data_IF_070423306379
#
_entry.id   IF_070423306379
#
_cell.length_a   1.000
_cell.length_b   1.000
_cell.length_c   1.000
_cell.angle_alpha   90.00
_cell.angle_beta   90.00
_cell.angle_gamma   90.00
#
_symmetry.space_group_name_H-M   'P 1'
#
loop_
_entity.id
_entity.type
_entity.pdbx_description
1 polymer ?
#
# COMPACT_ATOMS: atom_id res chain seq x y z
N UNK A 1 6.27 -24.19 18.50
CA UNK A 1 5.68 -23.50 17.50
C UNK A 1 6.73 -23.26 16.80
N UNK A 2 6.36 -23.63 15.22
CA UNK A 2 7.33 -23.53 13.97
C UNK A 2 8.14 -22.16 13.86
N UNK A 3 9.08 -22.02 13.32
CA UNK A 3 10.11 -21.05 11.99
C UNK A 3 9.75 -21.15 10.81
N UNK A 4 9.90 -20.79 10.10
CA UNK A 4 9.88 -20.28 8.82
C UNK A 4 10.91 -18.83 8.30
N UNK A 5 11.33 -19.15 6.90
CA UNK A 5 11.91 -17.96 6.85
C UNK A 5 10.82 -16.68 6.27
N UNK A 6 11.27 -15.67 6.23
CA UNK A 6 10.66 -14.47 6.00
C UNK A 6 9.64 -14.53 4.27
N UNK A 7 10.68 -15.05 3.86
CA UNK A 7 10.06 -15.20 1.77
C UNK A 7 8.85 -16.28 2.31
N UNK A 8 8.94 -17.36 3.08
CA UNK A 8 7.77 -18.75 3.10
C UNK A 8 6.89 -17.61 3.92
N UNK A 9 7.15 -17.13 4.91
CA UNK A 9 6.15 -16.06 5.93
C UNK A 9 5.22 -15.18 5.04
N UNK A 10 5.48 -14.55 3.53
CA UNK A 10 5.01 -13.55 2.87
C UNK A 10 4.11 -14.37 1.77
N UNK A 11 5.05 -15.48 1.25
CA UNK A 11 3.84 -16.23 0.32
C UNK A 11 3.62 -18.02 0.18
N UNK A 12 3.60 -18.43 1.31
CA UNK A 12 3.11 -19.59 1.37
C UNK A 12 2.08 -19.60 1.29
N UNK A 13 1.34 -18.41 2.41
CA UNK A 13 -0.08 -18.72 2.31
C UNK A 13 -0.81 -17.08 2.06
N UNK A 14 -1.53 -17.10 1.07
CA UNK A 14 -2.04 -16.24 0.22
C UNK A 14 -3.78 -15.72 1.04
N UNK A 15 -3.98 -14.63 1.30
CA UNK A 15 -4.97 -13.88 1.91
C UNK A 15 -6.38 -14.85 0.82
N UNK A 16 -7.25 -15.22 1.31
CA UNK A 16 -8.27 -15.80 0.93
C UNK A 16 -9.23 -14.90 -0.57
N UNK A 17 -9.58 -15.26 -1.34
CA UNK A 17 -10.29 -14.19 -2.37
C UNK A 17 -11.55 -14.06 -1.83
N UNK A 18 -12.06 -12.50 -1.64
CA UNK A 18 -13.02 -12.44 -1.29
C UNK A 18 -13.87 -12.11 -1.98
N UNK A 19 -15.36 -12.62 -1.97
CA UNK A 19 -16.30 -12.50 -2.72
C UNK A 19 -17.66 -11.18 -2.46
N UNK A 20 -17.73 -10.87 -3.35
CA UNK A 20 -18.63 -9.46 -2.93
C UNK A 20 -20.25 -9.61 -3.37
N UNK A 21 -21.04 -9.11 -2.98
CA UNK A 21 -22.49 -8.95 -2.62
C UNK A 21 -23.34 -7.54 -2.61
N UNK A 22 -24.11 -7.56 -3.25
CA UNK A 22 -24.89 -6.18 -3.15
C UNK A 22 -23.89 -4.88 -3.10
N UNK A 23 -22.99 -4.88 -4.32
CA UNK A 23 -22.25 -4.01 -4.36
C UNK A 23 -22.87 -2.46 -5.13
N UNK A 24 -22.53 -1.55 -4.82
CA UNK A 24 -22.91 -0.12 -5.81
C UNK A 24 -21.59 0.45 -6.51
N UNK A 25 -21.94 0.60 -7.73
CA UNK A 25 -20.27 1.57 -8.24
C UNK A 25 -20.82 3.17 -8.11
N UNK A 26 -20.65 4.25 -7.08
CA UNK A 26 -20.24 5.15 -6.59
C UNK A 26 -18.88 5.87 -7.10
N UNK A 27 -18.91 7.04 -7.50
CA UNK A 27 -18.02 7.54 -7.93
C UNK A 27 -16.65 7.66 -6.78
N UNK A 28 -15.53 7.79 -7.26
CA UNK A 28 -14.14 8.07 -6.11
C UNK A 28 -14.45 9.44 -5.49
N UNK A 29 -13.88 9.37 -4.07
CA UNK A 29 -13.74 10.66 -3.54
C UNK A 29 -13.08 12.30 -4.75
N UNK A 30 -13.37 13.25 -4.10
CA UNK A 30 -13.47 14.21 -5.00
C UNK A 30 -13.23 15.34 -4.15
N UNK A 31 -12.22 16.32 -4.47
CA UNK A 31 -11.61 17.26 -3.28
C UNK A 31 -11.32 18.75 -4.41
N UNK A 32 -11.57 19.55 -4.27
CA UNK A 32 -10.37 21.23 -4.72
C UNK A 32 -9.12 21.28 -4.97
N UNK A 33 -8.66 20.44 -4.11
CA UNK A 33 -7.37 20.26 -3.96
C UNK A 33 -6.34 19.70 -5.46
N UNK A 34 -7.14 18.59 -5.33
CA UNK A 34 -6.74 17.51 -6.31
C UNK A 34 -7.61 17.08 -7.69
N UNK A 35 -7.53 16.65 -9.03
CA UNK A 35 -8.36 16.18 -9.83
C UNK A 35 -7.65 15.51 -11.08
N UNK A 36 -8.74 14.52 -11.27
CA UNK A 36 -8.17 13.24 -12.09
C UNK A 36 -7.72 14.51 -13.55
N UNK A 37 -7.97 15.42 -13.91
CA UNK A 37 -7.27 16.25 -14.59
C UNK A 37 -5.42 16.73 -14.84
N UNK A 38 -5.23 16.06 -13.03
CA UNK A 38 -3.91 16.74 -12.75
C UNK A 38 -2.81 15.76 -13.26
N UNK A 39 -3.31 14.43 -13.42
CA UNK A 39 -2.48 13.29 -13.73
C UNK A 39 -2.88 13.52 -15.45
N UNK A 40 -1.50 13.96 -15.99
CA UNK A 40 -1.33 14.08 -17.74
C UNK A 40 -0.58 12.97 -18.00
N UNK A 41 0.41 12.18 -17.58
CA UNK A 41 1.21 10.75 -18.12
C UNK A 41 0.71 9.55 -17.02
N UNK A 42 1.09 8.21 -17.18
CA UNK A 42 0.91 7.00 -16.49
C UNK A 42 2.16 6.59 -17.40
N UNK A 43 2.79 6.19 -16.68
CA UNK A 43 4.14 5.34 -17.35
C UNK A 43 4.16 4.22 -16.65
N UNK A 44 4.73 3.17 -17.58
CA UNK A 44 5.20 1.84 -16.13
C UNK A 44 6.25 1.91 -15.87
N UNK A 45 6.32 1.74 -13.94
CA UNK A 45 7.62 1.61 -13.58
C UNK A 45 9.10 0.21 -13.26
N UNK A 46 9.24 0.63 -14.80
CA UNK A 46 9.84 -1.19 -14.58
C UNK A 46 10.57 -1.89 -13.59
N UNK A 47 11.10 -0.89 -12.45
CA UNK A 47 11.81 -1.28 -11.63
C UNK A 47 11.43 -2.09 -10.39
N UNK A 48 10.46 -1.53 -10.47
CA UNK A 48 9.51 -2.41 -9.37
C UNK A 48 9.08 -3.92 -10.08
N UNK A 49 9.58 -4.70 -9.77
CA UNK A 49 9.64 -6.22 -9.83
C UNK A 49 10.11 -7.08 -9.04
N UNK A 50 8.93 -8.08 -9.12
CA UNK A 50 9.05 -9.19 -8.33
C UNK A 50 10.98 -9.63 -8.54
N UNK A 51 11.19 -10.02 -10.01
CA UNK A 51 12.77 -10.16 -9.88
C UNK A 51 13.88 -9.27 -9.10
N UNK A 52 13.58 -7.94 -9.53
CA UNK A 52 14.60 -6.68 -8.47
C UNK A 52 14.31 -7.09 -7.47
N UNK A 53 13.11 -7.14 -6.71
CA UNK A 53 12.62 -7.76 -5.10
C UNK A 53 13.92 -8.91 -4.92
N UNK A 54 13.75 -9.30 -5.34
CA UNK A 54 14.64 -11.16 -4.79
C UNK A 54 15.47 -10.84 -5.13
N UNK A 55 16.27 -9.85 -5.75
CA UNK A 55 17.77 -9.59 -6.48
C UNK A 55 18.67 -9.09 -5.30
N UNK A 56 17.73 -7.72 -4.75
CA UNK A 56 18.12 -6.93 -3.76
C UNK A 56 17.70 -7.23 -2.37
N UNK A 57 16.57 -7.96 -1.70
CA UNK A 57 16.46 -8.47 -0.92
C UNK A 57 16.46 -9.99 -0.18
N UNK A 58 16.59 -10.65 -1.38
CA UNK A 58 16.37 -12.23 -1.29
C UNK A 58 17.33 -12.53 -0.11
N UNK A 59 18.47 -11.99 0.15
CA UNK A 59 19.23 -12.32 1.23
C UNK A 59 18.55 -12.42 2.48
N UNK A 60 17.99 -11.50 2.53
CA UNK A 60 17.12 -10.91 4.13
C UNK A 60 16.48 -11.86 3.76
N UNK A 61 15.08 -11.89 2.75
CA UNK A 61 13.83 -12.55 3.08
C UNK A 61 14.52 -14.05 3.55
N UNK A 62 15.46 -14.91 2.71
CA UNK A 62 15.28 -16.25 2.57
C UNK A 62 16.23 -16.58 4.27
N UNK A 63 16.85 -15.47 4.98
CA UNK A 63 17.68 -15.46 5.90
C UNK A 63 17.38 -15.41 7.37
N UNK A 64 16.21 -14.07 7.32
CA UNK A 64 15.50 -13.75 8.45
C UNK A 64 14.42 -14.93 8.93
N UNK A 65 14.34 -15.28 10.04
CA UNK A 65 13.53 -16.31 10.71
C UNK A 65 12.30 -15.64 11.48
N UNK A 66 11.14 -15.90 11.34
CA UNK A 66 9.71 -15.48 11.50
C UNK A 66 9.34 -16.88 12.33
N UNK A 67 8.61 -16.46 13.67
CA UNK A 67 7.49 -16.90 13.58
C UNK A 67 6.14 -17.63 12.90
N UNK A 68 6.05 -19.09 12.79
CA UNK A 68 4.89 -19.33 11.63
C UNK A 68 3.52 -18.55 12.29
N UNK A 69 3.14 -17.96 11.41
CA UNK A 69 1.02 -17.26 11.68
C UNK A 69 0.58 -17.79 10.57
N UNK A 70 -0.18 -18.90 10.79
CA UNK A 70 -1.17 -19.11 9.40
C UNK A 70 -2.11 -18.11 9.42
N UNK A 71 -2.88 -18.20 8.00
CA UNK A 71 -3.94 -17.59 7.63
C UNK A 71 -5.01 -17.63 8.55
N UNK A 72 -5.78 -16.86 9.05
CA UNK A 72 -7.17 -17.60 9.84
C UNK A 72 -8.04 -17.95 8.91
N UNK A 73 -8.11 -19.62 9.49
CA UNK A 73 -9.22 -20.55 9.08
C UNK A 73 -10.64 -20.08 8.96
N UNK A 74 -10.76 -19.25 9.08
CA UNK A 74 -12.58 -18.60 9.34
C UNK A 74 -12.59 -18.30 7.93
N UNK A 75 -14.15 -18.39 7.69
CA UNK A 75 -14.40 -18.12 6.16
C UNK A 75 -14.72 -16.65 5.83
N UNK A 76 -14.04 -16.62 4.76
CA UNK A 76 -13.75 -15.36 4.53
C UNK A 76 -15.35 -14.41 4.22
N UNK A 77 -15.46 -13.27 4.81
CA UNK A 77 -17.01 -12.59 4.67
C UNK A 77 -16.82 -11.52 3.96
N UNK A 78 -18.12 -11.62 2.90
CA UNK A 78 -18.39 -10.76 1.64
C UNK A 78 -17.77 -9.59 1.77
N UNK A 79 -17.40 -8.39 1.20
CA UNK A 79 -17.33 -7.46 0.63
C UNK A 79 -18.82 -6.69 -0.08
N UNK A 80 -19.13 -5.72 0.55
CA UNK A 80 -20.17 -5.00 -0.26
C UNK A 80 -19.28 -3.45 -0.57
N UNK A 81 -18.58 -2.71 0.08
CA UNK A 81 -18.06 -1.20 0.37
C UNK A 81 -16.94 -1.23 0.62
N UNK A 82 -16.14 -0.23 0.63
CA UNK A 82 -14.62 0.16 0.78
C UNK A 82 -14.64 0.01 2.39
N UNK A 83 -15.69 -0.02 3.55
CA UNK A 83 -15.42 -0.33 4.40
C UNK A 83 -15.15 -1.42 5.15
N UNK A 84 -15.97 -2.55 4.55
CA UNK A 84 -15.49 -3.74 4.61
C UNK A 84 -14.66 -4.23 4.17
N UNK A 85 -14.20 -3.78 2.72
CA UNK A 85 -12.92 -3.88 2.45
C UNK A 85 -11.57 -3.64 3.39
N UNK A 86 -11.48 -2.64 4.34
CA UNK A 86 -10.49 -1.65 4.93
C UNK A 86 -10.41 -3.01 6.41
N UNK A 87 -11.88 -3.47 6.96
CA UNK A 87 -11.60 -4.64 7.42
C UNK A 87 -11.37 -5.84 7.26
N UNK A 88 -11.44 -6.11 6.16
CA UNK A 88 -10.41 -7.88 5.85
C UNK A 88 -8.90 -7.25 4.88
N UNK A 89 -8.64 -6.56 4.90
CA UNK A 89 -7.21 -5.67 4.67
C UNK A 89 -6.62 -5.73 6.33
N UNK A 90 -7.40 -5.26 7.42
CA UNK A 90 -6.57 -5.23 8.58
C UNK A 90 -6.75 -6.56 9.20
N UNK A 91 -7.76 -7.54 8.90
CA UNK A 91 -7.94 -8.96 9.04
C UNK A 91 -6.72 -9.68 8.92
N UNK A 92 -6.46 -9.67 7.48
CA UNK A 92 -5.49 -10.68 6.63
C UNK A 92 -3.71 -9.83 6.56
N UNK A 93 -3.80 -8.98 6.30
CA UNK A 93 -2.19 -7.69 5.41
C UNK A 93 -1.86 -7.47 6.59
N UNK A 94 -2.70 -6.18 7.43
CA UNK A 94 -1.90 -5.47 8.04
C UNK A 94 -0.75 -5.57 9.28
N UNK A 95 -1.47 -7.00 10.36
CA UNK A 95 -0.41 -7.46 10.81
C UNK A 95 0.78 -7.96 10.19
N UNK A 96 0.44 -8.80 8.70
CA UNK A 96 1.89 -9.83 8.19
C UNK A 96 2.61 -8.64 8.07
N UNK A 97 2.09 -7.03 7.01
CA UNK A 97 3.17 -6.79 7.06
C UNK A 97 3.99 -5.85 8.06
N UNK A 98 3.47 -5.98 9.33
CA UNK A 98 4.39 -4.99 10.59
C UNK A 98 4.81 -6.19 11.25
N UNK A 99 5.01 -7.42 10.62
CA UNK A 99 5.17 -8.37 11.77
C UNK A 99 6.37 -8.88 10.48
N UNK A 100 6.42 -8.90 9.32
CA UNK A 100 7.51 -8.83 8.22
C UNK A 100 8.64 -7.73 8.54
N UNK A 101 8.24 -6.51 8.35
CA UNK A 101 8.81 -5.54 8.44
C UNK A 101 9.76 -5.67 10.05
N UNK A 102 9.15 -5.43 11.31
CA UNK A 102 9.76 -5.74 12.33
C UNK A 102 11.13 -6.64 12.28
N UNK A 103 10.53 -8.20 11.58
CA UNK A 103 11.70 -8.87 11.99
C UNK A 103 12.67 -8.93 10.75
N UNK A 104 12.54 -8.38 9.53
CA UNK A 104 13.56 -7.79 8.58
C UNK A 104 14.79 -7.31 9.25
N UNK A 105 13.94 -5.77 9.86
CA UNK A 105 14.78 -4.99 10.18
C UNK A 105 15.63 -5.51 11.60
N UNK A 106 14.73 -5.94 12.64
CA UNK A 106 15.67 -6.26 14.08
C UNK A 106 16.64 -7.35 13.72
N UNK A 107 16.59 -8.52 12.82
CA UNK A 107 17.38 -9.52 12.41
C UNK A 107 18.29 -9.41 11.21
N UNK A 108 18.29 -7.99 10.86
CA UNK A 108 19.17 -7.47 9.95
C UNK A 108 19.92 -6.18 9.86
N UNK A 109 20.38 -5.93 11.41
CA UNK A 109 21.01 -4.47 11.29
C UNK A 109 22.08 -3.93 10.56
N UNK A 110 22.62 -4.68 9.78
CA UNK A 110 23.34 -4.29 8.64
C UNK A 110 22.48 -3.34 7.30
N UNK A 111 21.38 -3.62 7.39
CA UNK A 111 20.35 -2.53 6.46
C UNK A 111 20.58 -1.18 6.97
N UNK A 112 20.68 -0.83 8.44
CA UNK A 112 20.24 0.50 8.38
C UNK A 112 21.75 1.07 8.75
N UNK A 113 23.02 0.10 9.17
CA UNK A 113 24.44 0.41 9.84
C UNK A 113 25.03 0.58 8.05
N UNK A 114 24.63 -0.23 7.20
CA UNK A 114 25.72 -0.17 5.72
C UNK A 114 24.83 0.56 4.48
N UNK A 115 23.49 -0.32 4.39
CA UNK A 115 22.65 -0.05 3.35
C UNK A 115 21.91 1.39 3.82
N UNK A 116 22.09 2.11 4.43
CA UNK A 116 21.28 3.36 4.57
C UNK A 116 19.83 3.23 4.58
N UNK A 117 19.36 2.12 4.68
CA UNK A 117 17.73 1.58 4.81
C UNK A 117 17.61 2.56 6.65
N UNK A 118 15.76 3.03 6.44
CA UNK A 118 15.49 3.43 7.78
C UNK A 118 14.73 2.40 8.16
N UNK A 119 14.56 1.86 9.20
CA UNK A 119 13.33 0.76 9.91
C UNK A 119 11.81 1.48 10.20
N UNK A 120 11.08 1.00 9.05
CA UNK A 120 9.63 1.25 9.38
C UNK A 120 8.84 0.40 9.68
N UNK A 121 7.49 0.62 10.08
CA UNK A 121 6.58 -0.08 10.63
C UNK A 121 5.34 0.66 8.93
N UNK A 122 4.06 -0.09 9.37
CA UNK A 122 2.88 0.06 8.46
C UNK A 122 1.86 -0.11 9.38
N UNK A 123 1.05 0.85 9.34
CA UNK A 123 -0.47 0.99 10.26
C UNK A 123 -1.57 2.20 8.80
N UNK A 124 -2.54 2.09 9.60
CA UNK A 124 -3.46 3.40 8.83
C UNK A 124 -2.84 4.44 8.66
N UNK A 125 -3.46 5.66 8.08
CA UNK A 125 -2.58 7.05 7.95
C UNK A 125 -2.97 7.99 8.92
N UNK A 126 -3.49 7.77 10.18
CA UNK A 126 -3.96 8.53 11.14
C UNK A 126 -2.51 8.44 12.06
N UNK A 127 -1.77 7.33 11.86
CA UNK A 127 -0.28 6.82 12.73
C UNK A 127 0.73 7.97 12.47
N UNK A 128 0.52 8.63 11.56
CA UNK A 128 1.43 10.10 10.64
C UNK A 128 0.48 11.14 11.54
N UNK A 129 1.81 12.24 11.19
CA UNK A 129 1.02 13.66 11.12
C UNK A 129 -0.16 14.39 10.02
N UNK A 130 -1.30 14.40 10.06
CA UNK A 130 -2.51 14.35 9.28
C UNK A 130 -2.29 16.37 8.55
N UNK A 131 -2.02 16.62 7.28
CA UNK A 131 -1.73 17.60 6.63
C UNK A 131 -2.73 18.15 6.09
N UNK A 132 -3.59 19.19 6.34
CA UNK A 132 -4.33 19.55 5.78
C UNK A 132 -5.75 18.93 5.75
N UNK A 133 -5.68 17.90 7.00
CA UNK A 133 -6.78 17.14 7.59
C UNK A 133 -7.06 16.31 6.34
N UNK A 134 -5.95 15.73 5.39
CA UNK A 134 -6.11 14.43 4.50
C UNK A 134 -5.55 13.52 4.98
N UNK A 135 -6.18 12.40 5.20
CA UNK A 135 -6.00 11.28 5.82
C UNK A 135 -5.80 9.94 4.69
N UNK A 136 -4.64 9.78 4.26
CA UNK A 136 -4.35 8.27 3.30
C UNK A 136 -5.38 7.23 4.46
N UNK A 137 -5.46 6.11 3.24
CA UNK A 137 -6.23 4.62 4.28
C UNK A 137 -5.04 4.38 5.43
N UNK A 138 -3.91 4.36 4.55
CA UNK A 138 -2.60 3.32 5.04
C UNK A 138 -1.20 4.21 5.06
N UNK A 139 -0.53 4.10 5.92
CA UNK A 139 1.08 4.89 6.22
C UNK A 139 1.83 3.80 6.41
N UNK A 140 3.65 4.39 5.77
CA UNK A 140 4.78 3.47 6.27
C UNK A 140 5.13 4.99 7.14
N UNK A 141 5.91 4.75 8.03
CA UNK A 141 6.14 5.37 9.11
C UNK A 141 7.84 4.77 9.42
N UNK A 142 8.26 5.50 10.42
CA UNK A 142 9.66 5.33 11.13
C UNK A 142 9.04 4.24 11.83
N UNK A 143 9.63 3.31 12.44
CA UNK A 143 9.39 2.28 13.74
C UNK A 143 9.83 2.99 14.83
N UNK A 144 10.80 4.21 15.22
CA UNK A 144 10.52 5.21 16.34
C UNK A 144 9.56 6.23 16.23
N UNK A 145 8.74 6.28 15.34
CA UNK A 145 8.29 7.81 15.38
C UNK A 145 6.83 7.42 16.25
N UNK A 146 6.72 8.16 17.71
CA UNK A 146 5.69 8.58 18.03
C UNK A 146 4.01 8.44 17.74
N UNK A 147 3.27 7.72 17.54
CA UNK A 147 1.71 7.83 16.94
C UNK A 147 1.38 9.04 17.37
N UNK A 148 0.77 9.70 15.55
CA UNK A 148 0.11 11.08 15.48
C UNK A 148 1.24 11.61 15.26
N UNK A 149 2.52 11.40 15.51
CA UNK A 149 3.82 12.63 14.76
C UNK A 149 4.17 11.59 13.35
N UNK A 150 5.37 12.32 12.94
CA UNK A 150 6.27 12.44 11.27
C UNK A 150 5.79 11.55 10.35
N UNK A 151 6.46 11.62 9.16
CA UNK A 151 5.94 12.06 7.83
C UNK A 151 5.71 10.19 7.42
N UNK A 152 4.21 10.33 6.45
CA UNK A 152 4.02 9.12 5.97
C UNK A 152 5.37 8.86 4.59
N UNK A 153 6.07 8.15 4.68
CA UNK A 153 7.33 7.81 4.07
C UNK A 153 6.74 7.18 2.59
N UNK A 154 5.41 6.35 2.43
CA UNK A 154 4.39 6.13 1.34
C UNK A 154 3.09 5.41 1.22
N UNK A 155 2.49 6.87 1.46
CA UNK A 155 0.61 6.89 1.65
C UNK A 155 0.45 5.65 0.56
N UNK A 156 -0.75 5.19 1.39
CA UNK A 156 -1.45 4.08 0.48
C UNK A 156 -3.10 4.32 0.39
N UNK A 157 -3.93 4.02 -0.53
CA UNK A 157 -5.22 4.30 -0.25
C UNK A 157 -5.50 2.66 -1.34
N UNK A 158 -6.77 2.76 -0.31
CA UNK A 158 -7.77 1.22 -0.23
C UNK A 158 -8.57 1.19 -0.99
N UNK A 159 -8.99 0.77 -1.88
CA UNK A 159 -9.77 0.27 -3.22
C UNK A 159 -10.83 -0.74 -3.33
N UNK A 160 -11.53 -0.76 -3.61
CA UNK A 160 -12.54 -1.79 -4.22
C UNK A 160 -12.47 -1.66 -5.90
N UNK A 161 -12.56 -3.38 -6.18
CA UNK A 161 -11.97 -3.66 -7.76
C UNK A 161 -13.35 -3.00 -8.82
N UNK A 162 -14.73 -2.92 -8.25
CA UNK A 162 -15.53 -2.43 -9.02
C UNK A 162 -15.79 -0.81 -8.55
N UNK A 163 -14.57 -0.12 -8.50
CA UNK A 163 -14.98 1.29 -8.08
C UNK A 163 -13.64 1.95 -8.71
N UNK A 164 -12.47 0.95 -8.78
CA UNK A 164 -10.94 1.01 -9.07
C UNK A 164 -10.37 -0.07 -9.84
N UNK A 165 -9.22 0.01 -10.85
CA UNK A 165 -8.35 -1.19 -11.28
C UNK A 165 -7.76 -0.45 -12.07
N UNK A 166 -6.33 -1.10 -12.25
CA UNK A 166 -5.22 -0.52 -12.72
C UNK A 166 -5.61 -0.64 -14.69
N UNK A 167 -6.09 -1.67 -15.05
CA UNK A 167 -6.80 -1.80 -16.70
C UNK A 167 -7.25 -0.93 -16.71
N UNK A 168 -8.24 0.22 -16.20
CA UNK A 168 -8.81 1.12 -16.59
C UNK A 168 -7.74 2.35 -17.33
N UNK A 169 -6.86 1.86 -17.44
CA UNK A 169 -5.17 2.66 -17.72
C UNK A 169 -5.46 2.86 -18.86
N UNK A 170 -6.01 2.14 -19.67
CA UNK A 170 -6.73 2.01 -21.28
C UNK A 170 -8.01 1.85 -21.64
N UNK A 171 -8.83 2.19 -21.16
CA UNK A 171 -10.50 2.10 -21.19
C UNK A 171 -10.57 3.05 -22.09
N UNK A 172 -11.79 2.83 -23.06
CA UNK A 172 -11.86 3.92 -23.30
C UNK A 172 -13.39 4.06 -23.01
N UNK A 173 -13.91 4.09 -22.40
CA UNK A 173 -14.98 4.75 -21.35
C UNK A 173 -14.61 5.63 -20.45
N UNK A 174 -15.32 7.15 -20.96
CA UNK A 174 -15.22 8.14 -20.20
C UNK A 174 -14.90 8.44 -18.91
N UNK A 175 -16.05 7.89 -18.00
CA UNK A 175 -15.96 7.93 -17.13
C UNK A 175 -15.24 6.62 -16.07
N UNK A 176 -14.92 5.22 -16.88
CA UNK A 176 -13.89 4.60 -16.00
C UNK A 176 -12.47 5.34 -16.14
N UNK A 177 -11.97 6.19 -17.48
CA UNK A 177 -10.69 6.84 -17.55
C UNK A 177 -10.58 7.63 -16.74
N UNK A 178 -11.70 8.82 -16.50
CA UNK A 178 -11.73 9.65 -15.31
C UNK A 178 -11.46 9.10 -13.68
N UNK A 179 -12.38 7.73 -13.32
CA UNK A 179 -12.51 7.23 -12.05
C UNK A 179 -11.43 6.86 -12.05
N UNK A 180 -10.20 6.11 -13.13
CA UNK A 180 -8.82 5.62 -13.05
C UNK A 180 -8.16 6.79 -12.33
N UNK A 181 -8.21 7.73 -12.90
CA UNK A 181 -7.26 9.19 -12.95
C UNK A 181 -7.42 9.74 -11.70
N UNK A 182 -8.88 9.82 -11.11
CA UNK A 182 -9.14 10.30 -9.98
C UNK A 182 -8.61 10.06 -8.90
N UNK A 183 -8.42 8.48 -8.50
CA UNK A 183 -7.53 8.11 -7.57
C UNK A 183 -5.77 8.27 -7.50
N UNK A 184 -5.45 8.28 -9.20
CA UNK A 184 -4.57 8.99 -9.24
C UNK A 184 -4.00 10.02 -8.65
N UNK A 185 -4.90 11.05 -8.85
CA UNK A 185 -4.36 12.16 -8.60
C UNK A 185 -4.90 12.52 -6.78
N UNK A 186 -5.56 11.54 -6.32
CA UNK A 186 -5.57 11.89 -4.83
C UNK A 186 -4.20 11.08 -4.48
N UNK A 187 -3.87 9.93 -4.42
CA UNK A 187 -2.61 9.51 -4.04
C UNK A 187 -1.01 10.46 -4.46
N UNK A 188 -1.50 10.77 -5.50
CA UNK A 188 -0.47 11.83 -6.01
C UNK A 188 -0.57 13.29 -5.02
N UNK A 189 -1.69 13.69 -4.88
CA UNK A 189 -1.64 14.51 -3.70
C UNK A 189 -0.99 14.30 -2.59
N UNK A 190 -1.31 12.87 -1.83
CA UNK A 190 -0.97 12.57 -0.66
C UNK A 190 0.68 12.83 -0.34
N UNK A 191 1.09 11.93 -1.76
CA UNK A 191 2.78 11.95 -1.85
C UNK A 191 2.98 13.12 -2.09
N UNK A 192 2.57 14.26 -2.83
CA UNK A 192 3.07 15.85 -2.89
C UNK A 192 3.21 15.91 -1.15
N UNK A 193 1.84 16.00 -0.14
CA UNK A 193 1.88 16.52 0.79
C UNK A 193 3.19 15.82 1.51
N UNK A 194 3.31 14.52 1.58
CA UNK A 194 4.18 14.10 2.52
C UNK A 194 5.73 13.88 1.31
N UNK A 195 5.80 14.57 0.72
CA UNK A 195 6.97 15.05 0.27
C UNK A 195 7.72 13.40 0.03
N UNK A 196 7.18 12.48 -0.54
CA UNK A 196 7.24 11.45 -0.49
C UNK A 196 7.32 10.75 -1.72
N UNK A 197 8.31 10.05 -2.34
CA UNK A 197 8.46 9.60 -4.15
C UNK A 197 7.39 8.47 -4.14
N UNK A 198 7.00 7.85 -3.41
CA UNK A 198 6.67 6.18 -3.24
C UNK A 198 5.19 6.09 -2.37
N UNK A 199 4.19 5.68 -3.44
CA UNK A 199 3.19 5.78 -3.10
C UNK A 199 2.14 4.16 -3.77
N UNK A 200 0.91 3.68 -2.95
CA UNK A 200 0.82 2.74 -3.92
C UNK A 200 -0.92 2.51 -3.40
N UNK A 201 -1.77 1.54 -4.38
CA UNK A 201 -3.13 1.55 -4.43
C UNK A 201 -3.30 0.14 -4.05
N UNK A 202 -3.90 -0.92 -2.83
CA UNK A 202 -4.21 -1.73 -3.00
C UNK A 202 -6.44 -2.24 -3.12
N UNK A 203 -6.47 -3.01 -3.70
CA UNK A 203 -7.92 -3.42 -4.15
C UNK A 203 -7.90 -4.94 -3.68
N UNK A 204 -9.25 -5.45 -3.97
CA UNK A 204 -9.53 -6.63 -3.41
C UNK A 204 -8.33 -7.60 -4.43
N UNK A 205 -8.13 -7.33 -5.47
CA UNK A 205 -7.71 -8.40 -6.79
C UNK A 205 -5.90 -7.93 -6.80
N UNK A 206 -6.09 -6.73 -6.56
CA UNK A 206 -4.63 -5.92 -6.85
C UNK A 206 -3.95 -5.36 -6.16
N UNK A 207 -2.24 -5.22 -6.09
CA UNK A 207 -1.76 -3.82 -5.68
C UNK A 207 -0.94 -3.26 -6.63
N UNK A 208 -0.98 -1.57 -7.00
CA UNK A 208 -0.59 -0.94 -7.65
C UNK A 208 0.43 -0.06 -7.11
N UNK A 209 1.72 -0.70 -7.06
CA UNK A 209 2.87 0.70 -6.80
C UNK A 209 3.44 1.58 -7.91
N UNK A 210 3.67 2.66 -6.64
CA UNK A 210 3.20 4.25 -7.38
C UNK A 210 4.85 4.61 -7.48
N UNK A 211 5.31 5.20 -8.04
CA UNK A 211 6.84 6.49 -8.29
C UNK A 211 5.79 7.95 -8.40
N UNK A 212 6.42 9.04 -7.79
CA UNK A 212 6.51 10.24 -8.79
C UNK A 212 7.12 10.78 -8.99
N UNK A 213 7.27 12.15 -9.70
CA UNK A 213 8.45 12.55 -10.64
C UNK A 213 8.84 13.73 -8.85
N UNK A 214 9.77 13.91 -8.49
CA UNK A 214 9.91 14.68 -7.40
C UNK A 214 10.34 16.09 -7.26
N UNK A 215 9.83 17.10 -8.32
CA UNK A 215 9.53 17.79 -8.72
C UNK A 215 8.23 18.85 -7.86
N UNK A 216 8.85 18.68 -6.76
CA UNK A 216 7.40 19.09 -5.71
C UNK A 216 7.63 20.43 -5.71
N UNK A 217 6.86 21.36 -6.51
CA UNK A 217 6.86 22.28 -6.73
C UNK A 217 4.87 22.58 -6.56
N UNK A 218 4.43 22.43 -4.95
CA UNK A 218 3.16 23.20 -4.76
C UNK A 218 2.78 24.54 -5.74
N UNK A 219 2.31 24.89 -6.75
CA UNK A 219 1.99 25.66 -7.33
C UNK A 219 0.77 26.86 -6.11
#
# INVERSE_FOLDING_TARGET
MSHQTLLEYLTKDAPPALSYQNTTRTSNTTNNKYSWRDIKNVVPWPDFSYSRIIQDYGPVLNRTSILSDPMPTSPPRPIRDESLFHDRFVEYISPRVRRALRAGFEQNPSLTAAANHEAVTFDGGSAVTLLDQFKPDTAILRSSDIVGTGDNRAPGDLKVSWKWKSEWRTTTDAQDAREYKQVLSQLNYYMVQNKTKYGFIVTDTELVPMTGNCDWKLS
#
